data_IF_595568714843
#
_entry.id   IF_595568714843
#
_cell.length_a   1.000
_cell.length_b   1.000
_cell.length_c   1.000
_cell.angle_alpha   90.00
_cell.angle_beta   90.00
_cell.angle_gamma   90.00
#
_symmetry.space_group_name_H-M   'P 1'
#
loop_
_entity.id
_entity.type
_entity.pdbx_description
1 polymer ?
#
# COMPACT_ATOMS: atom_id res chain seq x y z
N UNK A 1 -23.35 -22.95 -22.35
CA UNK A 1 -22.09 -22.03 -21.94
C UNK A 1 -22.07 -20.97 -20.73
N UNK A 2 -23.41 -20.78 -20.17
CA UNK A 2 -23.66 -19.30 -19.64
C UNK A 2 -23.75 -19.66 -18.24
N UNK A 3 -24.04 -21.15 -17.83
CA UNK A 3 -24.72 -21.67 -16.21
C UNK A 3 -22.98 -21.93 -15.96
N UNK A 4 -22.31 -21.85 -16.26
CA UNK A 4 -21.11 -22.52 -15.92
C UNK A 4 -20.20 -21.52 -14.96
N UNK A 5 -20.44 -20.21 -15.58
CA UNK A 5 -19.47 -19.30 -15.54
C UNK A 5 -19.84 -18.44 -13.85
N UNK A 6 -21.49 -18.34 -13.82
CA UNK A 6 -21.82 -18.30 -12.82
C UNK A 6 -21.40 -18.97 -11.40
N UNK A 7 -21.61 -20.13 -11.62
CA UNK A 7 -21.06 -21.24 -10.64
C UNK A 7 -19.81 -20.89 -10.22
N UNK A 8 -18.86 -20.18 -11.08
CA UNK A 8 -17.15 -20.44 -10.56
C UNK A 8 -17.15 -18.82 -9.29
N UNK A 9 -18.00 -17.76 -10.05
CA UNK A 9 -18.17 -16.60 -8.84
C UNK A 9 -18.49 -16.96 -7.60
N UNK A 10 -19.13 -17.71 -7.51
CA UNK A 10 -19.82 -17.86 -5.70
C UNK A 10 -18.75 -19.07 -4.83
N UNK A 11 -17.98 -19.95 -5.49
CA UNK A 11 -16.65 -20.55 -5.07
C UNK A 11 -15.55 -20.13 -4.95
N UNK A 12 -15.03 -18.85 -5.21
CA UNK A 12 -13.94 -18.39 -5.15
C UNK A 12 -14.33 -16.71 -5.69
N UNK A 13 -14.48 -16.12 -4.54
CA UNK A 13 -14.82 -14.54 -4.55
C UNK A 13 -13.76 -13.94 -4.23
N UNK A 14 -12.42 -14.23 -4.65
CA UNK A 14 -11.29 -13.68 -4.46
C UNK A 14 -10.57 -14.37 -6.03
N UNK A 15 -10.38 -13.47 -6.60
CA UNK A 15 -9.92 -13.58 -7.69
C UNK A 15 -8.17 -12.57 -7.36
N UNK A 16 -7.22 -12.48 -7.46
CA UNK A 16 -5.94 -12.21 -7.35
C UNK A 16 -6.01 -11.03 -8.06
N UNK A 17 -5.67 -9.70 -7.49
CA UNK A 17 -5.77 -8.64 -7.57
C UNK A 17 -4.45 -8.34 -9.13
N UNK A 18 -5.08 -8.36 -10.41
CA UNK A 18 -4.47 -8.15 -11.35
C UNK A 18 -3.56 -7.19 -11.52
N UNK A 19 -1.90 -7.70 -11.69
CA UNK A 19 -1.01 -6.23 -11.67
C UNK A 19 -0.79 -5.09 -12.38
N UNK A 20 -1.10 -3.99 -11.50
CA UNK A 20 -0.81 -2.87 -12.59
C UNK A 20 -0.21 -2.57 -13.55
N UNK A 21 -0.50 -2.84 -14.60
CA UNK A 21 0.53 -2.46 -15.75
C UNK A 21 1.79 -1.61 -16.18
N UNK A 22 2.55 -1.70 -15.38
CA UNK A 22 3.50 -0.32 -15.46
C UNK A 22 3.77 0.34 -17.25
N UNK A 23 3.67 -0.08 -18.02
CA UNK A 23 3.57 0.49 -19.11
C UNK A 23 1.91 1.31 -19.32
N UNK A 24 0.98 1.40 -18.48
CA UNK A 24 -0.32 2.31 -18.38
C UNK A 24 -0.42 2.93 -17.27
N UNK A 25 0.86 3.02 -16.16
CA UNK A 25 0.75 3.76 -15.45
C UNK A 25 0.96 5.08 -15.74
N UNK A 26 -0.52 6.07 -15.37
CA UNK A 26 -0.25 7.57 -15.62
C UNK A 26 -0.30 7.92 -14.11
N UNK A 27 1.38 8.10 -13.95
CA UNK A 27 2.08 8.63 -12.40
C UNK A 27 1.30 9.82 -12.18
N UNK A 28 0.95 10.76 -12.53
CA UNK A 28 0.43 11.72 -12.61
C UNK A 28 -0.51 11.77 -11.32
N UNK A 29 -1.46 10.35 -11.41
CA UNK A 29 -3.02 10.65 -10.69
C UNK A 29 -2.24 9.75 -9.66
N UNK A 30 -1.22 9.01 -9.36
CA UNK A 30 -0.73 8.84 -8.18
C UNK A 30 -0.16 9.86 -7.37
N UNK A 31 0.05 11.21 -8.02
CA UNK A 31 1.09 12.52 -7.00
C UNK A 31 0.23 12.74 -5.76
N UNK A 32 0.74 13.29 -4.89
CA UNK A 32 -0.26 13.58 -4.12
C UNK A 32 0.09 13.09 -2.86
N UNK A 33 -0.94 13.87 -1.80
CA UNK A 33 -0.79 13.20 -0.32
C UNK A 33 -1.72 11.71 -0.26
N UNK A 34 -1.26 10.54 0.48
CA UNK A 34 -1.82 9.41 0.69
C UNK A 34 -2.11 9.14 1.94
N UNK A 35 -2.94 8.84 2.95
CA UNK A 35 -3.17 8.19 4.29
C UNK A 35 -3.26 6.93 4.46
N UNK A 36 -2.25 5.94 5.00
CA UNK A 36 -2.10 4.82 5.24
C UNK A 36 -3.54 4.26 5.95
N UNK A 37 -4.70 3.22 5.66
CA UNK A 37 -5.97 2.78 6.09
C UNK A 37 -5.49 0.99 6.51
N UNK A 38 -5.16 0.49 6.25
CA UNK A 38 -4.77 -0.78 6.40
C UNK A 38 -3.99 -1.47 5.95
N UNK A 39 -3.61 -2.36 6.74
CA UNK A 39 -2.76 -3.80 5.91
C UNK A 39 -3.31 -4.87 6.25
N UNK A 40 -3.20 -5.79 5.98
CA UNK A 40 -3.49 -7.44 5.99
C UNK A 40 -1.90 -8.17 5.03
N UNK A 41 -1.82 -9.02 6.08
CA UNK A 41 -0.68 -10.41 5.77
C UNK A 41 -1.12 -11.65 6.35
N UNK A 42 -0.53 -12.45 5.63
CA UNK A 42 -0.60 -14.04 6.44
C UNK A 42 0.09 -14.62 7.56
N UNK A 43 1.41 -13.45 7.29
CA UNK A 43 2.46 -13.60 8.40
C UNK A 43 2.35 -12.30 9.13
N UNK A 44 2.48 -12.36 10.81
CA UNK A 44 2.20 -11.34 11.71
C UNK A 44 3.57 -10.34 11.73
N UNK A 45 4.23 -11.04 11.60
CA UNK A 45 5.73 -10.56 10.87
C UNK A 45 6.33 -9.35 10.21
N UNK A 46 4.93 -9.72 9.37
CA UNK A 46 5.16 -8.65 7.55
C UNK A 46 4.38 -7.54 8.73
N UNK A 47 2.91 -7.77 9.58
CA UNK A 47 2.69 -6.11 9.96
C UNK A 47 3.24 -5.93 11.10
N UNK A 48 4.11 -6.24 12.17
CA UNK A 48 5.11 -5.61 12.81
C UNK A 48 5.66 -3.87 12.56
N UNK A 49 5.97 -3.52 11.54
CA UNK A 49 5.98 -2.11 11.47
C UNK A 49 5.22 -1.64 11.39
N UNK A 50 3.73 -2.05 11.38
CA UNK A 50 1.96 -1.51 10.89
C UNK A 50 2.14 -1.29 12.65
N UNK A 51 1.88 -2.30 13.64
CA UNK A 51 1.96 -2.35 15.19
C UNK A 51 2.16 -1.23 15.67
N UNK A 52 2.76 -0.56 15.72
CA UNK A 52 3.26 0.78 16.64
C UNK A 52 2.78 1.88 15.43
N UNK A 53 2.55 2.08 14.70
CA UNK A 53 1.61 2.92 13.73
C UNK A 53 0.72 3.70 13.62
N UNK A 54 0.68 4.57 14.74
CA UNK A 54 -1.22 5.02 14.97
C UNK A 54 -1.77 5.46 13.36
N UNK A 55 -0.85 6.10 13.15
CA UNK A 55 -1.07 6.90 11.53
C UNK A 55 0.37 6.99 10.59
N UNK A 56 -0.15 6.84 9.09
CA UNK A 56 0.84 7.21 8.63
C UNK A 56 -0.09 8.06 7.59
N UNK A 57 0.65 9.27 6.77
CA UNK A 57 0.64 10.27 5.53
C UNK A 57 1.78 9.98 4.84
N UNK A 58 1.73 9.64 3.45
CA UNK A 58 2.83 8.89 2.35
C UNK A 58 2.20 10.56 1.57
N UNK A 59 3.45 11.48 0.57
CA UNK A 59 3.55 12.11 -0.05
C UNK A 59 4.14 11.53 -1.60
N UNK A 60 3.72 11.65 -2.62
CA UNK A 60 3.95 11.16 -3.44
C UNK A 60 4.36 12.03 -4.77
N UNK A 61 6.02 12.87 -4.92
CA UNK A 61 6.12 13.24 -5.85
C UNK A 61 6.76 12.82 -7.07
N UNK A 62 6.99 13.37 -8.27
CA UNK A 62 7.67 13.32 -9.52
C UNK A 62 8.77 13.54 -9.37
N UNK A 63 9.67 12.53 -9.37
CA UNK A 63 11.46 12.59 -9.38
C UNK A 63 11.85 13.25 -10.79
N UNK A 64 13.24 13.31 -10.64
CA UNK A 64 14.15 13.30 -12.69
C UNK A 64 14.06 11.89 -12.90
N UNK A 65 13.85 11.81 -14.33
CA UNK A 65 14.18 10.50 -15.07
C UNK A 65 13.39 9.58 -14.56
N UNK A 66 11.73 9.77 -14.66
CA UNK A 66 11.11 8.68 -14.36
C UNK A 66 10.76 7.69 -12.79
N UNK A 67 12.18 8.84 -11.83
CA UNK A 67 12.35 8.12 -10.47
C UNK A 67 10.68 8.82 -9.54
N UNK A 68 10.43 8.37 -9.22
CA UNK A 68 8.86 8.82 -7.77
C UNK A 68 9.85 8.87 -6.09
N UNK A 69 9.65 9.78 -5.75
CA UNK A 69 10.00 10.61 -4.35
C UNK A 69 8.59 10.65 -3.58
N UNK A 70 9.20 9.24 -2.60
CA UNK A 70 8.47 9.29 -1.25
C UNK A 70 8.31 9.87 -0.68
N UNK A 71 7.91 11.08 0.55
CA UNK A 71 8.20 11.40 1.71
C UNK A 71 7.21 10.57 2.80
N UNK A 72 7.37 9.91 3.80
CA UNK A 72 6.47 9.55 4.75
C UNK A 72 6.84 10.10 6.43
N UNK A 73 5.05 10.43 6.80
CA UNK A 73 5.15 10.78 7.78
C UNK A 73 4.37 10.04 8.70
N UNK A 74 4.77 9.19 10.06
CA UNK A 74 4.37 8.44 10.56
C UNK A 74 4.18 9.02 11.78
N UNK A 75 3.16 8.67 12.93
CA UNK A 75 2.72 8.69 14.04
C UNK A 75 2.62 7.40 14.58
N UNK A 76 3.92 7.74 15.37
CA UNK A 76 4.17 6.33 16.23
C UNK A 76 3.26 6.36 17.49
N UNK A 77 2.49 5.12 17.54
CA UNK A 77 1.69 4.95 19.22
C UNK A 77 2.89 5.29 20.71
N UNK A 78 3.06 5.73 21.09
CA UNK A 78 4.13 5.87 22.43
C UNK A 78 3.92 4.94 23.27
N UNK A 79 3.76 3.46 22.55
CA UNK A 79 4.19 2.63 24.05
C UNK A 79 5.90 2.05 23.96
N UNK A 80 6.65 2.24 23.11
CA UNK A 80 8.14 2.11 22.99
C UNK A 80 8.46 2.92 21.75
N UNK A 81 8.44 4.15 21.58
CA UNK A 81 8.91 4.51 20.77
C UNK A 81 10.22 5.21 20.63
N UNK A 82 11.42 4.86 20.30
CA UNK A 82 12.83 4.98 19.73
C UNK A 82 12.30 5.32 18.25
N UNK A 83 12.79 6.87 18.76
CA UNK A 83 12.89 7.66 17.21
C UNK A 83 13.52 7.00 16.16
N UNK A 84 13.03 6.70 14.98
CA UNK A 84 13.08 6.15 13.88
C UNK A 84 12.93 7.21 13.06
N UNK A 85 14.55 7.91 13.19
CA UNK A 85 14.36 9.14 11.89
C UNK A 85 14.89 7.70 10.74
N UNK A 86 13.83 7.52 9.58
CA UNK A 86 14.18 6.78 8.16
C UNK A 86 15.12 8.02 7.32
N UNK A 87 16.27 8.13 7.73
CA UNK A 87 17.12 8.67 6.38
C UNK A 87 17.11 7.43 5.15
N UNK A 88 16.39 8.12 4.18
CA UNK A 88 17.11 6.99 2.66
C UNK A 88 18.23 7.63 2.49
#
# INVERSE_FOLDING_TARGET
MSLFYAGMQVMVPCLPPAPLSTAVIYTDEYMGSWYFVAAAAWDEDELKAFKNTDSSVLHIEKGADDTLTVTETSRVSQADAEILTLQI
#
